data_IF_423356708722
#
_entry.id   IF_423356708722
#
_cell.length_a   1.000
_cell.length_b   1.000
_cell.length_c   1.000
_cell.angle_alpha   90.00
_cell.angle_beta   90.00
_cell.angle_gamma   90.00
#
_symmetry.space_group_name_H-M   'P 1'
#
loop_
_entity.id
_entity.type
_entity.pdbx_description
1 polymer ?
#
# COMPACT_ATOMS: atom_id res chain seq x y z
N UNK A 1 4.41 -10.57 7.59
CA UNK A 1 4.46 -9.95 6.27
C UNK A 1 4.17 -8.78 5.91
N UNK A 2 2.88 -8.12 5.89
CA UNK A 2 2.13 -6.73 6.03
C UNK A 2 3.13 -5.82 6.46
N UNK A 3 3.51 -6.25 7.83
CA UNK A 3 4.12 -4.46 8.52
C UNK A 3 5.67 -4.36 7.42
N UNK A 4 6.46 -5.36 7.22
CA UNK A 4 7.30 -4.99 6.14
C UNK A 4 7.20 -4.19 5.20
N UNK A 5 5.69 -4.40 4.87
CA UNK A 5 5.30 -3.65 3.05
C UNK A 5 5.13 -2.00 3.65
N UNK A 6 4.34 -2.22 4.79
CA UNK A 6 4.00 -0.73 5.64
C UNK A 6 5.23 0.31 5.62
N UNK A 7 6.28 -0.51 6.56
CA UNK A 7 7.90 -0.05 6.40
C UNK A 7 8.40 0.40 5.23
N UNK A 8 8.47 -0.27 3.95
CA UNK A 8 9.17 -0.34 2.60
C UNK A 8 7.91 0.98 2.05
N UNK A 9 7.18 0.77 1.94
CA UNK A 9 5.89 2.27 1.59
C UNK A 9 6.60 3.61 2.41
N UNK A 10 6.87 3.31 3.73
CA UNK A 10 6.81 5.04 4.40
C UNK A 10 8.38 4.91 4.06
N UNK A 11 9.29 3.95 3.81
CA UNK A 11 10.72 4.47 3.43
C UNK A 11 10.78 4.70 1.71
N UNK A 12 9.74 4.22 0.53
CA UNK A 12 9.52 4.88 -0.69
C UNK A 12 8.91 5.96 -1.09
N UNK A 13 7.91 6.07 -0.49
CA UNK A 13 6.62 6.28 -0.95
C UNK A 13 5.86 7.60 0.35
N UNK A 14 6.78 7.89 1.57
CA UNK A 14 6.49 8.73 2.83
C UNK A 14 5.41 9.73 2.33
N UNK A 15 5.60 10.55 1.35
CA UNK A 15 4.37 11.69 1.19
C UNK A 15 3.42 11.75 0.35
N UNK A 16 3.25 9.66 -0.40
CA UNK A 16 2.13 9.53 -0.64
C UNK A 16 1.09 8.82 0.87
N UNK A 17 1.52 8.66 1.58
CA UNK A 17 0.73 7.77 2.61
C UNK A 17 0.35 8.89 3.93
N UNK A 18 -1.16 8.92 3.82
CA UNK A 18 -1.89 9.70 4.91
C UNK A 18 -2.00 9.27 5.90
N UNK A 19 -2.45 7.93 6.16
CA UNK A 19 -2.41 7.18 7.68
C UNK A 19 -1.66 5.72 7.47
N UNK A 20 -1.80 5.13 8.48
CA UNK A 20 -1.50 3.75 8.24
C UNK A 20 -1.58 2.82 10.10
N UNK A 21 -3.12 1.73 9.91
CA UNK A 21 -3.45 1.28 10.72
C UNK A 21 -2.98 -0.25 10.96
N UNK A 22 -2.73 -1.01 11.89
CA UNK A 22 -3.00 -2.44 11.92
C UNK A 22 -4.50 -2.57 12.51
N UNK A 23 -5.10 -3.50 11.88
CA UNK A 23 -6.35 -3.57 12.30
C UNK A 23 -6.61 -5.63 12.05
N UNK A 24 -6.63 -6.25 13.29
CA UNK A 24 -7.28 -7.65 13.04
C UNK A 24 -6.22 -8.44 12.45
N UNK A 25 -5.13 -8.21 12.72
CA UNK A 25 -3.97 -8.54 11.80
C UNK A 25 -3.55 -8.27 10.49
N UNK A 26 -4.49 -7.63 9.96
CA UNK A 26 -4.25 -6.72 8.99
C UNK A 26 -3.15 -5.49 8.68
N UNK A 27 -2.23 -4.80 7.67
CA UNK A 27 -1.95 -3.79 7.80
C UNK A 27 -2.51 -2.86 6.62
N UNK A 28 -2.87 -1.65 7.28
CA UNK A 28 -3.52 -0.87 6.51
C UNK A 28 -2.94 0.91 5.92
N UNK A 29 -2.40 0.91 4.88
CA UNK A 29 -2.34 1.89 4.37
C UNK A 29 -3.17 2.77 3.75
N UNK A 30 -3.19 4.27 4.34
CA UNK A 30 -4.04 5.06 3.03
C UNK A 30 -3.70 5.80 2.59
N UNK A 31 -3.69 6.22 0.99
CA UNK A 31 -2.94 6.35 -0.01
C UNK A 31 -3.46 7.47 -0.01
N UNK A 32 -3.08 9.34 -0.91
CA UNK A 32 -3.19 10.16 -1.64
C UNK A 32 -3.95 9.79 -2.62
N UNK A 33 -5.03 10.05 -2.94
CA UNK A 33 -5.17 10.23 -4.53
C UNK A 33 -4.51 10.12 -5.87
N UNK A 34 -3.63 11.09 -5.92
CA UNK A 34 -3.05 11.54 -6.93
C UNK A 34 -1.28 10.67 -6.76
N UNK A 35 -1.15 9.97 -5.69
CA UNK A 35 -0.10 8.96 -5.66
C UNK A 35 -0.87 7.33 -5.95
N UNK A 36 -2.14 7.10 -6.01
CA UNK A 36 -2.26 5.90 -5.92
C UNK A 36 -1.62 4.76 -6.77
N UNK A 37 -1.87 5.35 -7.93
CA UNK A 37 -1.44 4.79 -9.34
C UNK A 37 -0.13 4.74 -9.33
N UNK A 38 0.93 5.26 -8.26
CA UNK A 38 2.21 5.07 -8.39
C UNK A 38 2.50 4.10 -7.23
N UNK A 39 2.08 4.10 -6.27
CA UNK A 39 1.60 3.46 -5.27
C UNK A 39 1.58 1.83 -5.77
N UNK A 40 0.29 1.51 -6.47
CA UNK A 40 0.12 0.52 -6.79
C UNK A 40 0.57 -0.21 -8.13
N UNK A 41 1.65 0.59 -8.97
CA UNK A 41 2.51 0.39 -9.73
C UNK A 41 3.91 -0.20 -8.99
N UNK A 42 4.05 0.33 -7.93
CA UNK A 42 5.48 0.09 -7.32
C UNK A 42 5.27 -1.82 -6.52
N UNK A 43 4.01 -1.77 -6.06
CA UNK A 43 3.56 -2.60 -5.14
C UNK A 43 3.61 -3.61 -5.93
N UNK A 44 3.11 -3.55 -7.51
CA UNK A 44 3.10 -4.99 -8.30
C UNK A 44 4.80 -5.06 -9.06
N UNK A 45 5.49 -3.81 -9.13
CA UNK A 45 6.69 -3.96 -9.88
C UNK A 45 8.01 -4.21 -9.23
N UNK A 46 7.69 -3.76 -7.79
CA UNK A 46 9.25 -3.95 -6.88
C UNK A 46 9.45 -5.26 -6.28
N UNK A 47 10.43 -6.41 -6.75
CA UNK A 47 10.66 -7.34 -6.33
C UNK A 47 10.60 -7.98 -4.96
N UNK A 48 10.35 -6.80 -4.41
CA UNK A 48 10.79 -7.06 -2.66
C UNK A 48 9.24 -7.23 -2.25
N UNK A 49 8.20 -6.60 -3.12
CA UNK A 49 6.72 -6.67 -2.78
C UNK A 49 5.88 -7.65 -3.46
N UNK A 50 6.67 -8.18 -4.52
CA UNK A 50 5.46 -9.48 -5.35
C UNK A 50 4.32 -9.27 -5.49
N UNK A 51 3.52 -8.01 -5.17
CA UNK A 51 1.72 -8.02 -5.43
C UNK A 51 0.98 -8.66 -6.42
N UNK A 52 1.06 -9.97 -7.26
CA UNK A 52 0.82 -10.31 -8.04
C UNK A 52 -0.20 -9.60 -9.06
N UNK A 53 -1.62 -9.74 -8.14
CA UNK A 53 -2.79 -9.06 -8.42
C UNK A 53 -3.59 -8.34 -7.46
N UNK A 54 -4.42 -7.24 -7.57
CA UNK A 54 -5.12 -6.86 -6.55
C UNK A 54 -6.29 -7.84 -6.44
N UNK A 55 -6.98 -8.77 -4.87
CA UNK A 55 -7.72 -9.07 -4.79
C UNK A 55 -9.13 -8.90 -4.71
N UNK A 56 -8.92 -7.63 -4.58
CA UNK A 56 -11.06 -7.01 -4.62
C UNK A 56 -10.57 -5.44 -4.42
N UNK A 57 -11.51 -4.80 -5.21
CA UNK A 57 -11.27 -3.17 -5.24
C UNK A 57 -13.05 -3.03 -5.12
N UNK A 58 -13.13 -2.27 -4.03
CA UNK A 58 -14.92 -1.52 -3.75
C UNK A 58 -15.12 -0.39 -3.48
N UNK A 59 -15.48 1.13 -3.74
CA UNK A 59 -15.88 2.26 -3.25
C UNK A 59 -16.88 1.92 -2.03
N UNK A 60 -16.60 2.68 -1.24
CA UNK A 60 -18.09 3.01 0.09
C UNK A 60 -17.74 4.55 -0.21
N UNK A 61 -19.39 4.88 -0.18
CA UNK A 61 -20.16 6.43 -0.07
C UNK A 61 -19.97 6.54 1.30
#
# INVERSE_FOLDING_TARGET
MSQKVLDALKASHASAVEHTETQFGDEIAWIKRDSLLVVATWLKTDPAMLFDAPVFVTCVD
#
